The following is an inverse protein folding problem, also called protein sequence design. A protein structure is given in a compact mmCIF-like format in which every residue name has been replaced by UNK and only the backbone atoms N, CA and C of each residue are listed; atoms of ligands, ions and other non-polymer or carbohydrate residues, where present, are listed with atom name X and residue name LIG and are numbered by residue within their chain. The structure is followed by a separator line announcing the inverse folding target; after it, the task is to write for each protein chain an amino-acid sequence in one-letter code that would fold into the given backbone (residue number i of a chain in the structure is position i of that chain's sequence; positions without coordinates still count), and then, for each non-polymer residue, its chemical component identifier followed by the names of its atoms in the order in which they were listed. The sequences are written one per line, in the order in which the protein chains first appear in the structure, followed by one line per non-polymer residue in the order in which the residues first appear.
data_IF_935280440753
#
_entry.id   IF_935280440753
#
_cell.length_a   1.000
_cell.length_b   1.000
_cell.length_c   1.000
_cell.angle_alpha   90.00
_cell.angle_beta   90.00
_cell.angle_gamma   90.00
#
_symmetry.space_group_name_H-M   'P 1'
#
loop_
_entity.id
_entity.type
_entity.pdbx_description
1 polymer ?
#
# COMPACT_ATOMS: atom_id res chain seq x y z
N UNK A 1 1.05 -2.89 21.46
CA UNK A 1 2.72 -2.72 20.61
C UNK A 1 1.73 -2.26 18.90
N UNK A 2 2.63 -1.39 18.53
CA UNK A 2 2.64 -1.00 17.53
C UNK A 2 2.73 -2.33 16.26
N UNK A 3 1.68 -1.68 15.19
CA UNK A 3 1.43 -2.45 14.26
C UNK A 3 1.57 -2.03 13.01
N UNK A 4 1.63 -2.12 11.93
CA UNK A 4 1.49 -2.21 10.69
C UNK A 4 0.21 -2.45 9.85
N UNK A 5 -0.50 -1.35 8.92
CA UNK A 5 -1.42 -1.38 8.61
C UNK A 5 -1.52 -2.00 6.71
N UNK A 6 -1.57 -2.93 6.45
CA UNK A 6 -2.07 -3.40 5.13
C UNK A 6 -3.08 -3.17 4.39
N UNK A 7 -3.26 -2.32 3.62
CA UNK A 7 -4.52 -1.98 2.86
C UNK A 7 -4.31 -2.12 1.18
N UNK A 8 -5.38 -3.35 0.83
CA UNK A 8 -4.88 -3.86 -0.47
C UNK A 8 -5.98 -4.06 -1.26
N UNK A 9 -6.38 -3.77 -2.47
CA UNK A 9 -7.31 -3.68 -3.60
C UNK A 9 -7.51 -5.36 -3.89
N UNK A 10 -8.20 -6.39 -4.16
CA UNK A 10 -8.63 -7.52 -4.43
C UNK A 10 -8.57 -7.38 -5.93
N UNK A 11 -8.60 -6.60 -7.37
CA UNK A 11 -8.51 -6.89 -8.40
C UNK A 11 -7.10 -7.49 -8.97
N UNK A 12 -6.99 -8.71 -10.09
CA UNK A 12 -5.58 -9.23 -9.95
C UNK A 12 -5.50 -10.14 -8.93
N UNK A 13 -6.62 -10.77 -8.48
CA UNK A 13 -6.27 -11.40 -7.28
C UNK A 13 -4.94 -12.36 -6.91
N UNK A 14 -4.56 -12.91 -7.97
CA UNK A 14 -3.41 -13.71 -7.55
C UNK A 14 -2.40 -13.31 -7.35
N UNK A 15 -2.15 -11.74 -8.00
CA UNK A 15 -1.27 -11.28 -8.40
C UNK A 15 -0.90 -10.37 -7.10
N UNK A 16 -2.34 -9.88 -6.57
CA UNK A 16 -2.59 -8.98 -5.06
C UNK A 16 -1.95 -10.02 -3.74
N UNK A 17 -2.43 -11.44 -3.85
CA UNK A 17 -1.84 -12.05 -3.34
C UNK A 17 -0.26 -12.34 -3.16
N UNK A 18 0.36 -12.84 -3.66
CA UNK A 18 1.76 -12.66 -4.02
C UNK A 18 2.26 -11.16 -3.52
N UNK A 19 1.57 -9.97 -3.64
CA UNK A 19 1.99 -8.61 -2.75
C UNK A 19 2.10 -8.91 -2.11
N UNK A 20 0.57 -9.58 -0.98
CA UNK A 20 0.21 -9.49 0.51
C UNK A 20 1.56 -10.27 1.04
N UNK A 21 2.01 -11.36 0.54
CA UNK A 21 2.54 -12.69 0.84
C UNK A 21 4.27 -12.28 1.09
N UNK A 22 4.57 -11.17 0.15
CA UNK A 22 5.81 -10.52 -0.08
C UNK A 22 6.20 -9.64 0.73
N UNK A 23 4.83 -8.85 1.47
CA UNK A 23 5.12 -7.92 2.12
C UNK A 23 4.61 -8.51 3.91
N UNK A 24 3.87 -9.60 3.65
CA UNK A 24 3.85 -10.19 4.70
C UNK A 24 4.75 -10.49 5.37
N UNK A 25 5.51 -11.56 4.64
CA UNK A 25 6.80 -12.10 5.56
C UNK A 25 7.93 -11.00 5.85
N UNK A 26 8.22 -10.25 4.89
CA UNK A 26 9.22 -9.17 4.86
C UNK A 26 8.96 -8.57 6.04
N UNK A 27 7.96 -8.29 6.81
CA UNK A 27 7.10 -7.61 8.06
C UNK A 27 7.16 -8.32 9.12
N UNK A 28 7.29 -9.64 9.08
CA UNK A 28 7.14 -10.72 9.79
C UNK A 28 8.88 -10.97 10.19
N UNK A 29 9.63 -10.93 9.05
CA UNK A 29 11.08 -11.02 9.39
C UNK A 29 12.08 -9.94 10.17
N UNK A 30 11.16 -8.82 10.00
CA UNK A 30 11.80 -7.55 10.47
C UNK A 30 10.95 -7.45 12.39
N UNK A 31 10.26 -8.36 12.52
CA UNK A 31 9.32 -8.57 13.91
C UNK A 31 8.29 -7.85 14.11
N UNK A 32 7.81 -7.27 12.80
CA UNK A 32 6.22 -6.08 12.73
C UNK A 32 5.12 -7.27 12.74
N UNK A 33 4.10 -6.84 13.32
CA UNK A 33 2.63 -7.09 13.78
C UNK A 33 2.12 -6.52 12.39
N UNK A 34 0.99 -7.24 11.76
CA UNK A 34 0.50 -6.12 11.36
C UNK A 34 -1.13 -6.50 10.51
N UNK A 35 -2.00 -5.75 10.69
CA UNK A 35 -3.22 -5.87 9.97
C UNK A 35 -3.25 -6.00 8.65
N UNK A 36 -5.17 -5.98 8.09
CA UNK A 36 -4.77 -6.15 6.83
C UNK A 36 -6.40 -5.56 6.73
N UNK A 37 -6.66 -5.00 5.32
CA UNK A 37 -7.50 -4.16 4.98
C UNK A 37 -7.86 -4.12 3.40
N UNK A 38 -9.03 -4.19 3.47
CA UNK A 38 -9.38 -4.70 1.66
C UNK A 38 -10.50 -3.75 1.17
N UNK A 39 -9.91 -3.21 0.24
CA UNK A 39 -10.56 -1.57 -0.66
C UNK A 39 -11.28 -1.98 -1.69
N UNK A 40 -12.44 -2.18 -2.11
CA UNK A 40 -12.94 -2.28 -3.64
C UNK A 40 -12.10 -1.72 -4.52
N UNK A 41 -11.47 -0.69 -4.75
CA UNK A 41 -10.95 -0.53 -5.75
C UNK A 41 -9.57 0.78 -5.36
N UNK A 42 -8.87 1.22 -6.68
CA UNK A 42 -7.28 1.54 -5.30
C UNK A 42 -8.04 3.13 -5.39
N UNK A 43 -9.05 3.52 -5.85
CA UNK A 43 -9.62 4.77 -5.63
C UNK A 43 -9.81 4.88 -4.05
N UNK A 44 -10.27 3.75 -3.97
CA UNK A 44 -11.02 3.65 -1.68
C UNK A 44 -9.88 3.03 -1.12
N UNK A 45 -8.65 3.29 -1.58
CA UNK A 45 -7.18 3.09 -0.55
C UNK A 45 -7.21 3.73 0.42
N UNK A 46 -7.10 5.25 0.26
CA UNK A 46 -6.62 6.26 1.30
C UNK A 46 -8.05 6.34 2.32
N UNK A 47 -8.79 5.99 1.35
CA UNK A 47 -10.47 6.54 2.56
C UNK A 47 -10.14 5.95 3.47
N UNK A 48 -10.19 4.25 2.98
CA UNK A 48 -10.75 3.15 3.89
C UNK A 48 -9.29 3.37 5.15
N UNK A 49 -8.05 3.99 4.64
CA UNK A 49 -6.63 3.67 5.31
C UNK A 49 -7.21 4.42 6.86
N UNK A 50 -7.76 6.31 6.43
CA UNK A 50 -8.19 6.84 6.91
C UNK A 50 -9.05 6.90 8.31
N UNK A 51 -9.89 5.69 7.64
CA UNK A 51 -11.00 5.15 8.53
C UNK A 51 -10.58 4.39 9.86
N UNK A 52 -9.85 3.66 9.21
CA UNK A 52 -8.49 2.63 10.20
C UNK A 52 -7.93 2.97 11.24
N UNK A 53 -7.46 4.08 10.43
CA UNK A 53 -6.52 5.41 11.23
C UNK A 53 -7.15 5.79 12.58
N UNK A 54 -8.45 6.62 12.22
CA UNK A 54 -9.36 7.48 12.84
C UNK A 54 -10.22 6.17 14.11
N UNK A 55 -10.43 5.14 13.71
CA UNK A 55 -10.96 3.84 14.78
C UNK A 55 -9.99 3.53 15.71
N UNK A 56 -9.26 3.58 15.49
CA UNK A 56 -8.13 2.67 15.95
C UNK A 56 -6.82 3.68 16.08
N UNK A 57 -6.79 4.65 16.88
CA UNK A 57 -6.01 5.51 17.16
C UNK A 57 -5.09 5.28 17.96
N UNK A 58 -3.79 5.75 17.33
CA UNK A 58 -2.40 5.29 18.06
C UNK A 58 -1.87 3.32 17.72
N UNK A 59 -2.55 2.55 16.48
CA UNK A 59 -2.07 1.58 16.72
C UNK A 59 -1.53 0.83 15.62
N UNK A 60 -1.23 1.83 14.92
CA UNK A 60 -0.31 1.47 13.76
C UNK A 60 0.72 2.78 13.67
N UNK A 61 1.96 2.31 13.28
CA UNK A 61 3.41 3.23 13.23
C UNK A 61 3.18 3.25 11.91
N UNK A 62 3.07 2.43 11.04
CA UNK A 62 3.22 2.64 9.58
C UNK A 62 1.77 1.97 8.68
N UNK A 63 1.63 2.43 7.40
CA UNK A 63 0.38 1.88 6.58
C UNK A 63 0.79 1.78 4.66
N UNK A 64 0.84 0.45 4.21
CA UNK A 64 1.24 0.32 3.18
C UNK A 64 0.30 -0.06 2.03
N UNK A 65 0.24 0.61 1.12
CA UNK A 65 -1.17 0.33 -0.21
C UNK A 65 -0.26 -0.78 -0.67
N UNK A 66 -1.18 -1.45 -0.92
CA UNK A 66 -0.96 -2.18 -2.44
C UNK A 66 -1.88 -2.28 -2.93
N UNK A 67 -1.68 -2.32 -4.68
CA UNK A 67 -2.71 -2.10 -5.64
C UNK A 67 -2.61 -2.55 -7.26
N UNK A 68 -3.09 -2.57 -7.87
CA UNK A 68 -2.88 -2.59 -9.23
C UNK A 68 -3.61 -2.16 -10.47
N UNK A 69 -2.82 -0.79 -11.14
CA UNK A 69 -3.74 -0.49 -12.20
C UNK A 69 -3.28 -0.69 -13.01
N UNK A 70 -4.03 -1.48 -14.16
CA UNK A 70 -3.48 -1.81 -15.52
C UNK A 70 -4.22 -0.64 -16.74
N UNK A 71 -3.39 -0.22 -17.64
CA UNK A 71 -4.21 0.65 -18.96
C UNK A 71 -5.02 0.20 -19.63
N UNK A 72 -6.52 0.51 -19.56
CA UNK A 72 -7.15 -0.06 -20.60
C UNK A 72 -7.16 0.54 -21.97
N UNK A 73 -8.45 0.63 -22.97
CA UNK A 73 -8.60 1.26 -24.06
C UNK A 73 -9.02 2.83 -23.32
N UNK A 74 -9.36 3.28 -22.56
CA UNK A 74 -9.72 4.74 -22.41
C UNK A 74 -8.74 5.31 -21.35
N UNK A 75 -9.67 6.71 -21.25
CA UNK A 75 -8.65 7.45 -20.00
C UNK A 75 -9.29 7.04 -18.80
N UNK A 76 -9.33 5.66 -18.46
CA UNK A 76 -9.68 5.99 -16.90
C UNK A 76 -8.14 5.12 -16.10
N UNK A 77 -7.74 4.50 -16.88
CA UNK A 77 -6.17 4.46 -16.05
C UNK A 77 -5.91 5.94 -15.44
N UNK A 78 -5.79 6.84 -16.67
CA UNK A 78 -5.05 8.21 -15.93
C UNK A 78 -5.81 8.86 -14.84
N UNK A 79 -6.67 8.70 -14.50
CA UNK A 79 -8.15 9.17 -13.83
C UNK A 79 -7.79 8.28 -12.36
N UNK A 80 -7.93 6.84 -12.42
CA UNK A 80 -7.74 6.36 -11.49
C UNK A 80 -6.09 6.23 -10.68
N UNK A 81 -5.05 6.06 -11.31
CA UNK A 81 -3.86 6.42 -10.91
C UNK A 81 -3.64 7.91 -10.61
N UNK A 82 -4.07 8.39 -11.00
CA UNK A 82 -3.84 10.43 -10.76
C UNK A 82 -4.45 10.17 -9.41
N UNK A 83 -5.66 9.59 -9.12
CA UNK A 83 -6.57 10.28 -8.04
C UNK A 83 -6.30 9.21 -6.52
N UNK A 84 -5.17 7.85 -7.20
CA UNK A 84 -5.14 7.04 -5.92
C UNK A 84 -3.86 7.32 -5.59
N UNK A 85 -2.94 8.19 -6.58
CA UNK A 85 -1.44 8.65 -5.83
C UNK A 85 -1.93 10.29 -4.72
N UNK A 86 -2.55 11.22 -5.36
CA UNK A 86 -2.74 12.29 -5.33
C UNK A 86 -3.59 11.86 -3.63
N UNK A 87 -4.61 11.09 -3.24
CA UNK A 87 -5.04 10.68 -2.08
C UNK A 87 -4.31 10.30 -1.40
N UNK A 88 -3.27 9.34 -1.46
CA UNK A 88 -2.42 8.31 -0.78
C UNK A 88 -1.16 9.42 -0.29
N UNK A 89 -1.07 10.30 -1.03
CA UNK A 89 -0.08 11.77 -0.52
C UNK A 89 -0.80 12.29 0.24
N UNK A 90 -1.84 12.84 -0.09
CA UNK A 90 -3.06 13.46 1.01
C UNK A 90 -3.14 12.91 2.41
N UNK A 91 -3.18 11.97 2.45
CA UNK A 91 -3.27 11.09 3.40
C UNK A 91 -2.50 11.43 4.47
N UNK A 92 -0.96 10.55 3.85
CA UNK A 92 0.53 10.74 4.45
C UNK A 92 1.08 12.26 4.99
N UNK A 93 0.19 13.08 4.18
CA UNK A 93 0.66 14.64 4.85
C UNK A 93 -0.42 14.89 5.86
N UNK A 94 -1.30 14.57 6.37
CA UNK A 94 -2.81 14.54 7.38
C UNK A 94 -2.14 13.67 8.87
N UNK A 95 -1.07 12.45 8.79
CA UNK A 95 -0.35 11.76 9.69
C UNK A 95 0.51 12.05 9.62
N UNK A 96 1.18 13.06 9.97
CA UNK A 96 2.99 13.19 9.65
C UNK A 96 3.32 12.11 10.76
N UNK A 97 3.21 11.74 11.72
CA UNK A 97 3.76 10.59 12.11
C UNK A 97 3.66 9.40 12.24
N UNK A 98 2.93 8.77 11.15
CA UNK A 98 2.68 7.73 10.46
C UNK A 98 3.59 7.89 9.26
N UNK A 99 4.75 6.17 9.36
CA UNK A 99 4.86 5.55 7.72
C UNK A 99 3.85 5.60 6.72
N UNK A 100 4.29 6.39 5.75
CA UNK A 100 2.96 5.41 4.82
C UNK A 100 3.66 4.98 3.18
N UNK A 101 4.02 4.29 2.89
CA UNK A 101 4.42 3.85 1.22
C UNK A 101 2.68 3.19 0.40
N UNK A 102 3.33 3.86 -0.69
CA UNK A 102 2.28 3.80 -1.81
C UNK A 102 3.11 2.94 -2.44
N UNK A 103 2.43 1.14 -2.94
CA UNK A 103 3.06 0.12 -3.60
C UNK A 103 1.92 -0.37 -4.76
N UNK A 104 1.11 0.82 -5.15
CA UNK A 104 0.16 0.63 -5.85
C UNK A 104 1.00 0.89 -7.25
N UNK A 105 0.74 -0.16 -7.82
CA UNK A 105 1.79 -0.64 -9.09
C UNK A 105 0.87 -0.41 -10.39
N UNK A 106 1.16 0.85 -11.35
CA UNK A 106 0.31 1.31 -12.53
C UNK A 106 1.27 0.72 -13.35
N UNK A 107 0.95 0.12 -14.80
CA UNK A 107 1.53 -0.77 -15.79
C UNK A 107 0.48 -0.76 -16.73
N UNK A 108 1.30 -0.79 -18.01
CA UNK A 108 0.35 -0.82 -19.63
C UNK A 108 -0.07 -2.18 -19.88
N UNK A 109 0.69 -3.41 -19.17
CA UNK A 109 0.12 -4.79 -19.27
C UNK A 109 0.33 -5.75 -18.59
N UNK A 110 0.09 -6.79 -18.55
CA UNK A 110 0.70 -8.19 -17.39
C UNK A 110 1.68 -8.41 -16.94
N UNK A 111 2.23 -8.05 -18.61
CA UNK A 111 4.36 -8.39 -18.66
C UNK A 111 5.38 -7.85 -17.93
N UNK A 112 4.67 -6.49 -17.71
CA UNK A 112 5.19 -5.62 -16.94
C UNK A 112 5.22 -5.39 -15.27
N UNK A 113 3.83 -5.79 -15.12
CA UNK A 113 2.98 -5.79 -14.11
C UNK A 113 4.04 -7.55 -13.49
N UNK A 114 4.42 -8.48 -13.87
CA UNK A 114 4.99 -9.28 -13.87
C UNK A 114 6.51 -9.70 -12.91
N UNK A 115 7.07 -8.45 -14.04
CA UNK A 115 8.38 -7.92 -13.65
C UNK A 115 8.53 -7.10 -12.58
N UNK A 116 8.16 -6.49 -12.03
CA UNK A 116 7.76 -5.38 -10.77
C UNK A 116 7.24 -6.18 -9.28
N UNK A 117 6.19 -7.02 -9.71
CA UNK A 117 5.90 -7.05 -8.34
C UNK A 117 6.58 -7.39 -7.10
N UNK A 118 7.77 -8.71 -7.61
CA UNK A 118 8.26 -8.56 -6.43
C UNK A 118 9.32 -7.83 -6.08
N UNK A 119 9.99 -7.28 -7.14
CA UNK A 119 11.18 -6.35 -6.87
C UNK A 119 10.65 -5.08 -6.03
N UNK A 120 9.05 -4.66 -6.79
CA UNK A 120 8.92 -3.02 -6.10
C UNK A 120 8.27 -3.65 -4.49
N UNK A 121 7.66 -4.81 -4.30
CA UNK A 121 7.14 -4.87 -3.46
C UNK A 121 8.07 -5.27 -2.12
N UNK A 122 9.02 -5.88 -2.27
CA UNK A 122 10.01 -6.09 -1.67
C UNK A 122 10.89 -4.98 -0.98
N UNK A 123 11.50 -4.11 -2.01
CA UNK A 123 12.00 -2.67 -2.11
C UNK A 123 11.10 -1.75 -1.01
N UNK A 124 9.66 -1.48 -1.47
CA UNK A 124 8.78 -0.70 -0.46
C UNK A 124 8.25 -1.20 0.82
N UNK A 125 8.44 -2.82 0.88
CA UNK A 125 8.11 -2.93 2.53
C UNK A 125 9.18 -2.73 3.15
N UNK A 126 10.28 -2.75 2.62
CA UNK A 126 11.61 -2.16 3.49
C UNK A 126 11.89 -0.53 3.67
N UNK A 127 11.39 -0.39 2.57
CA UNK A 127 11.10 1.36 2.87
C UNK A 127 10.25 1.83 3.39
N UNK A 128 9.31 1.08 3.88
CA UNK A 128 8.28 1.25 5.04
C UNK A 128 8.92 1.09 6.35
N UNK A 129 9.71 -0.10 6.84
CA UNK A 129 10.37 -0.13 7.80
C UNK A 129 11.50 1.30 8.12
N UNK A 130 12.38 1.25 7.23
CA UNK A 130 13.13 2.30 6.83
C UNK A 130 12.37 3.87 7.33
N UNK A 131 11.41 4.29 6.75
CA UNK A 131 10.58 5.18 7.32
C UNK A 131 10.09 5.23 8.43
N UNK A 132 9.72 4.14 8.84
CA UNK A 132 9.16 4.29 10.61
C UNK A 132 10.52 4.33 11.09
N UNK A 133 10.95 3.70 11.48
CA UNK A 133 12.74 4.13 12.04
C UNK A 133 13.19 5.80 12.01
N UNK A 134 12.81 6.09 11.06
CA UNK A 134 13.31 7.80 10.49
C UNK A 134 12.48 8.71 11.09
N UNK A 135 11.11 8.05 11.50
CA UNK A 135 10.20 8.61 11.90
C UNK A 135 10.13 8.52 13.43
N UNK A 136 10.64 7.38 14.16
CA UNK A 136 11.52 7.58 15.07
C UNK A 136 12.53 8.03 16.17
N UNK A 137 13.06 8.36 15.15
CA UNK A 137 14.52 9.17 15.24
C UNK A 137 14.20 10.50 16.33
#
# INVERSE_FOLDING_TARGET
MSKILIVHTSWYEENINRMIHISSETLKENDYLFDVAVAPGAIELAALAKHKLLMNEGRYVGVIFLGIVIRGGTSHYDLVSNETFRSIGDLAMNFPKIAFINNVICVENLNQLEDRIEVNTLNNTKALINLINEKSS
#
